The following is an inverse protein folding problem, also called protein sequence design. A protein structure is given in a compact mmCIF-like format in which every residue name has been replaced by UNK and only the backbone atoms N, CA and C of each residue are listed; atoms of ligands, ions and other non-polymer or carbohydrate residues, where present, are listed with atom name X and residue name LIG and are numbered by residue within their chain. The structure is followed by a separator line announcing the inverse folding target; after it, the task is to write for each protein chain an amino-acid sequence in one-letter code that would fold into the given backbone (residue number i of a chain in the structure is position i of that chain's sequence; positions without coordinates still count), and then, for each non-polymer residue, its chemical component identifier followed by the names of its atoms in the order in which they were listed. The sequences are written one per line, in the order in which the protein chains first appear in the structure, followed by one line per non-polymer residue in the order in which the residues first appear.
data_IF_483600045239
#
_entry.id   IF_483600045239
#
_cell.length_a   1.000
_cell.length_b   1.000
_cell.length_c   1.000
_cell.angle_alpha   90.00
_cell.angle_beta   90.00
_cell.angle_gamma   90.00
#
_symmetry.space_group_name_H-M   'P 1'
#
loop_
_entity.id
_entity.type
_entity.pdbx_description
1 polymer ?
#
# COMPACT_ATOMS: atom_id res chain seq x y z
N UNK A 1 -4.73 33.09 12.30
CA UNK A 1 -3.29 31.97 13.11
C UNK A 1 -4.03 30.86 11.43
N UNK A 2 -3.04 30.72 10.98
CA UNK A 2 -3.32 29.67 9.56
C UNK A 2 -2.05 28.52 10.29
N UNK A 3 -2.51 27.79 11.03
CA UNK A 3 -1.47 26.22 10.85
C UNK A 3 -1.27 25.66 9.84
N UNK A 4 -0.03 26.00 9.01
CA UNK A 4 -0.30 25.04 7.73
C UNK A 4 0.03 23.81 8.33
N UNK A 5 -0.84 22.52 7.91
CA UNK A 5 -1.33 21.42 7.88
C UNK A 5 -0.46 20.61 7.01
N UNK A 6 0.25 19.76 6.98
CA UNK A 6 0.67 18.75 5.99
C UNK A 6 -0.80 18.74 5.03
N UNK A 7 -0.15 18.44 4.07
CA UNK A 7 -1.23 18.20 2.72
C UNK A 7 -0.19 17.10 2.34
N UNK A 8 -1.64 15.70 1.90
CA UNK A 8 -1.44 14.73 1.29
C UNK A 8 -0.45 15.42 -0.27
N UNK A 9 0.75 14.47 -0.40
CA UNK A 9 0.81 15.01 -2.28
C UNK A 9 2.31 15.66 -1.15
N UNK A 10 2.60 16.47 -0.12
CA UNK A 10 4.00 17.57 -0.08
C UNK A 10 4.44 16.52 -0.28
N UNK A 11 6.18 16.92 -0.54
CA UNK A 11 7.56 16.12 -0.55
C UNK A 11 7.95 16.81 0.83
N UNK A 12 8.59 16.06 2.06
CA UNK A 12 8.95 16.54 2.86
C UNK A 12 10.58 15.81 2.79
N UNK A 13 11.68 16.47 3.38
CA UNK A 13 12.24 15.73 4.05
C UNK A 13 12.27 14.93 5.51
N UNK A 14 12.76 13.91 5.22
CA UNK A 14 12.56 12.89 6.67
C UNK A 14 13.84 12.57 6.91
N UNK A 15 14.09 12.01 8.32
CA UNK A 15 15.56 10.82 8.86
C UNK A 15 14.94 10.55 9.77
N UNK A 16 15.67 9.07 8.92
CA UNK A 16 15.05 7.96 9.40
C UNK A 16 15.49 7.25 11.19
N UNK A 17 14.79 7.26 12.49
CA UNK A 17 14.89 7.45 13.33
C UNK A 17 14.91 6.00 13.61
N UNK A 18 14.23 4.72 13.13
CA UNK A 18 14.38 3.58 13.41
C UNK A 18 13.36 2.49 12.26
N UNK A 19 14.05 1.49 12.00
CA UNK A 19 13.53 0.63 11.38
C UNK A 19 12.67 -0.89 12.22
N UNK A 20 12.01 -1.18 11.10
CA UNK A 20 11.47 -2.90 11.70
C UNK A 20 11.20 -3.48 10.60
N UNK A 21 10.40 -4.81 10.29
CA UNK A 21 10.40 -5.89 9.00
C UNK A 21 9.39 -5.47 8.54
N UNK A 22 8.50 -4.18 8.95
CA UNK A 22 7.46 -4.15 8.08
C UNK A 22 7.43 -2.29 7.48
N UNK A 23 8.73 -1.61 8.25
CA UNK A 23 8.94 -0.34 7.76
C UNK A 23 9.78 0.55 8.34
N UNK A 24 10.04 1.84 8.19
CA UNK A 24 10.71 2.21 9.00
C UNK A 24 10.31 3.53 9.63
N UNK A 25 10.41 4.09 10.27
CA UNK A 25 9.86 5.20 11.23
C UNK A 25 10.74 6.35 11.16
N UNK A 26 9.87 7.42 10.94
CA UNK A 26 10.85 8.69 10.31
C UNK A 26 10.08 9.94 11.02
N UNK A 27 11.13 10.67 11.25
CA UNK A 27 10.95 11.90 11.79
C UNK A 27 10.97 13.16 10.68
N UNK A 28 10.21 14.07 10.42
CA UNK A 28 10.31 15.32 9.84
C UNK A 28 9.98 16.27 10.81
N UNK A 29 10.12 17.78 10.06
CA UNK A 29 9.80 19.14 10.31
C UNK A 29 9.28 19.76 9.81
N UNK A 30 7.63 20.38 10.47
CA UNK A 30 7.43 21.09 9.27
C UNK A 30 7.37 22.73 10.23
N UNK A 31 7.31 23.48 9.32
CA UNK A 31 7.76 25.27 9.47
C UNK A 31 5.96 25.53 9.90
N UNK A 32 5.67 26.36 11.25
CA UNK A 32 4.74 27.04 11.87
C UNK A 32 4.84 28.17 11.67
N UNK A 33 4.33 29.04 9.66
CA UNK A 33 4.56 30.34 9.35
C UNK A 33 2.90 31.05 10.06
N UNK A 34 3.19 31.58 11.55
CA UNK A 34 2.03 32.30 11.74
C UNK A 34 2.26 33.76 10.63
N UNK A 35 1.43 33.90 9.97
CA UNK A 35 1.02 34.89 9.30
C UNK A 35 -0.08 35.69 9.75
N UNK A 36 0.23 36.55 10.95
CA UNK A 36 -0.55 37.58 11.25
C UNK A 36 -1.09 38.35 10.52
N UNK A 37 -2.06 38.90 9.64
CA UNK A 37 -3.08 39.89 8.55
C UNK A 37 -2.47 41.17 8.87
N UNK A 38 -1.43 41.76 9.77
CA UNK A 38 -1.19 43.18 9.54
C UNK A 38 0.07 43.55 9.31
N UNK A 39 0.20 44.26 8.75
CA UNK A 39 0.89 44.77 7.55
C UNK A 39 2.64 45.53 7.78
N UNK A 40 3.35 45.65 8.86
CA UNK A 40 3.60 46.60 9.43
C UNK A 40 5.15 45.60 10.09
N UNK A 41 5.24 44.31 10.62
CA UNK A 41 6.02 43.89 11.14
C UNK A 41 6.47 42.10 11.18
N UNK A 42 6.73 41.48 10.15
CA UNK A 42 7.21 40.08 9.78
C UNK A 42 8.34 39.96 10.54
N UNK A 43 8.10 39.81 11.95
CA UNK A 43 9.11 38.66 12.92
C UNK A 43 8.71 37.24 12.42
N UNK A 44 9.66 36.94 12.00
CA UNK A 44 9.33 35.40 11.44
C UNK A 44 9.89 34.39 12.56
N UNK A 45 8.87 33.91 13.69
CA UNK A 45 9.53 33.22 14.24
C UNK A 45 9.11 31.83 14.11
N UNK A 46 10.19 31.28 13.28
CA UNK A 46 9.76 29.91 12.85
C UNK A 46 10.21 29.06 13.41
N UNK A 47 8.97 28.54 14.56
CA UNK A 47 8.70 27.21 15.27
C UNK A 47 8.64 26.11 14.27
N UNK A 48 9.93 25.04 14.33
CA UNK A 48 9.96 24.16 14.14
C UNK A 48 9.21 22.99 14.95
N UNK A 49 7.70 22.40 14.02
CA UNK A 49 7.11 21.06 14.67
C UNK A 49 7.62 20.08 14.28
N UNK A 50 8.08 19.13 15.27
CA UNK A 50 8.50 17.87 14.82
C UNK A 50 7.20 16.64 14.92
N UNK A 51 7.08 16.22 14.00
CA UNK A 51 6.14 14.95 13.02
C UNK A 51 6.80 13.71 12.80
N UNK A 52 6.55 12.86 13.42
CA UNK A 52 6.47 11.57 13.10
C UNK A 52 5.65 10.97 11.96
N UNK A 53 6.35 10.44 11.40
CA UNK A 53 5.73 9.30 10.51
C UNK A 53 6.16 7.84 10.33
N UNK A 54 5.42 6.77 9.12
CA UNK A 54 6.28 5.80 9.29
C UNK A 54 6.06 5.48 7.59
N UNK A 55 6.99 4.62 7.05
CA UNK A 55 7.38 4.38 5.40
C UNK A 55 6.87 3.07 5.37
N UNK A 56 5.83 2.58 5.21
CA UNK A 56 5.69 0.66 4.92
C UNK A 56 6.36 0.19 3.77
N UNK A 57 7.11 -1.31 4.10
CA UNK A 57 8.30 -1.25 3.50
C UNK A 57 7.70 -1.46 1.90
N UNK A 58 6.71 -1.55 1.87
CA UNK A 58 5.83 -1.80 0.08
C UNK A 58 5.97 -0.19 -0.73
N UNK A 59 6.79 0.80 0.22
CA UNK A 59 6.55 2.32 -0.09
C UNK A 59 7.98 2.61 -0.39
N UNK A 60 9.03 1.88 -0.11
CA UNK A 60 10.33 2.11 0.26
C UNK A 60 10.64 1.84 -1.34
N UNK A 61 10.40 1.42 -2.18
CA UNK A 61 10.74 1.27 -3.35
C UNK A 61 10.03 0.15 -4.39
N UNK A 62 9.87 0.86 -5.57
CA UNK A 62 9.25 -0.06 -6.51
C UNK A 62 9.91 -1.81 -6.72
N UNK A 63 9.80 -2.80 -5.82
CA UNK A 63 10.41 -4.15 -5.66
C UNK A 63 9.91 -5.21 -4.82
N UNK A 64 10.46 -5.80 -5.17
CA UNK A 64 10.61 -7.34 -3.61
C UNK A 64 11.29 -6.73 -2.95
N UNK A 65 11.62 -6.37 -2.41
CA UNK A 65 12.57 -5.98 -0.78
C UNK A 65 12.88 -7.17 0.42
N UNK A 66 14.16 -7.55 0.08
CA UNK A 66 14.18 -9.18 0.94
C UNK A 66 14.44 -8.42 2.41
N UNK A 67 15.14 -7.39 2.45
CA UNK A 67 15.55 -6.79 3.95
C UNK A 67 15.44 -5.64 3.95
N UNK A 68 15.06 -4.31 4.56
CA UNK A 68 14.84 -2.97 4.34
C UNK A 68 16.13 -2.79 4.98
N UNK A 69 16.67 -3.12 5.89
CA UNK A 69 18.64 -2.49 6.14
C UNK A 69 19.27 -2.63 5.38
N UNK A 70 19.19 -2.61 4.28
CA UNK A 70 19.82 -2.77 2.93
C UNK A 70 19.55 -1.50 2.34
N UNK A 71 18.36 -0.96 2.61
CA UNK A 71 17.97 0.47 1.57
C UNK A 71 17.81 1.33 2.55
N UNK A 72 17.98 1.47 3.59
CA UNK A 72 17.72 2.65 4.76
C UNK A 72 18.56 2.24 5.72
N UNK A 73 19.10 3.37 6.09
CA UNK A 73 19.93 3.35 7.12
C UNK A 73 19.50 4.08 8.43
N UNK A 74 19.71 4.18 9.59
CA UNK A 74 19.55 5.10 10.59
C UNK A 74 19.74 6.36 10.31
N UNK A 75 19.41 7.35 10.63
CA UNK A 75 20.13 8.79 10.84
C UNK A 75 19.99 9.19 9.32
N UNK A 76 19.80 8.51 8.15
CA UNK A 76 20.00 9.09 6.75
C UNK A 76 18.74 10.04 6.94
N UNK A 77 18.93 11.05 6.14
CA UNK A 77 18.27 11.45 5.83
C UNK A 77 17.48 11.58 3.64
N UNK A 78 16.29 11.71 3.92
CA UNK A 78 15.66 10.92 2.34
C UNK A 78 14.54 12.19 1.95
N UNK A 79 13.78 11.78 1.00
CA UNK A 79 12.76 12.47 0.43
C UNK A 79 11.76 11.98 0.56
N UNK A 80 10.39 11.84 1.26
CA UNK A 80 9.37 11.35 0.79
C UNK A 80 8.18 12.46 0.85
N UNK A 81 7.35 11.41 -0.11
CA UNK A 81 5.73 12.19 -0.08
C UNK A 81 4.84 11.49 0.96
N UNK A 82 3.53 12.47 1.07
CA UNK A 82 3.01 12.16 1.94
C UNK A 82 1.49 11.65 1.18
N UNK A 83 1.38 10.45 1.46
CA UNK A 83 0.27 9.29 0.67
C UNK A 83 -0.81 9.71 1.54
N UNK A 84 -0.85 9.27 3.18
CA UNK A 84 -2.22 9.89 3.85
C UNK A 84 -1.55 10.10 5.24
N UNK A 85 -2.80 10.70 5.86
CA UNK A 85 -3.09 11.87 7.00
C UNK A 85 -3.95 11.50 8.04
N UNK A 86 -3.75 10.68 9.06
CA UNK A 86 -4.79 10.35 9.89
C UNK A 86 -4.78 11.73 11.00
N UNK A 87 -5.52 11.84 10.96
CA UNK A 87 -5.84 12.81 11.81
C UNK A 87 -6.34 12.73 13.26
N UNK A 88 -7.11 11.63 13.37
CA UNK A 88 -7.53 11.41 14.63
C UNK A 88 -6.18 10.50 15.36
N UNK A 89 -5.40 9.57 14.44
CA UNK A 89 -4.75 9.14 15.52
C UNK A 89 -2.98 9.59 15.09
N UNK A 90 -2.95 10.78 14.95
CA UNK A 90 -1.61 11.65 14.15
C UNK A 90 -0.74 10.72 13.85
N UNK A 91 -1.31 9.92 12.70
CA UNK A 91 -0.43 9.01 12.29
C UNK A 91 -0.13 9.53 10.71
N UNK A 92 0.94 9.86 10.02
CA UNK A 92 1.02 10.07 9.28
C UNK A 92 2.00 8.77 8.11
N UNK A 93 1.52 8.80 7.07
CA UNK A 93 2.26 7.08 6.03
C UNK A 93 2.72 8.30 4.78
N UNK A 94 3.75 7.95 4.45
CA UNK A 94 5.31 8.46 3.45
C UNK A 94 5.83 7.08 2.51
N UNK A 95 5.74 7.75 1.52
CA UNK A 95 6.70 6.82 0.31
C UNK A 95 7.43 7.64 -0.27
N UNK A 96 8.86 6.81 -0.50
CA UNK A 96 9.61 7.10 -1.56
C UNK A 96 9.31 6.87 -3.07
N UNK A 97 8.85 6.03 -3.19
CA UNK A 97 8.44 5.49 -4.05
C UNK A 97 7.43 6.47 -5.46
N UNK A 98 6.84 7.10 -4.33
CA UNK A 98 6.07 7.57 -5.03
C UNK A 98 7.14 8.95 -5.69
N UNK A 99 8.03 9.14 -5.40
CA UNK A 99 9.11 10.25 -5.79
C UNK A 99 10.15 9.57 -6.95
N UNK A 100 9.86 8.17 -7.11
CA UNK A 100 10.58 7.54 -8.40
C UNK A 100 10.19 7.58 -10.02
N UNK A 101 10.74 8.65 -10.57
CA UNK A 101 10.41 8.88 -12.27
C UNK A 101 9.81 7.70 -12.50
N UNK A 102 9.85 6.48 -12.42
CA UNK A 102 9.14 5.32 -13.48
C UNK A 102 8.77 4.46 -12.30
N UNK A 103 7.23 4.64 -12.00
CA UNK A 103 6.74 3.96 -11.65
C UNK A 103 6.93 2.31 -12.15
N UNK A 104 7.82 1.23 -11.51
CA UNK A 104 7.52 0.20 -12.36
C UNK A 104 6.43 -0.56 -11.50
N UNK A 105 5.36 -0.59 -12.50
CA UNK A 105 4.37 -1.19 -12.74
C UNK A 105 3.86 -2.69 -12.66
N UNK A 106 4.44 -3.27 -11.20
CA UNK A 106 4.65 -4.55 -10.61
C UNK A 106 3.46 -5.25 -11.49
N UNK A 107 3.26 -6.25 -13.01
CA UNK A 107 2.63 -6.92 -13.53
C UNK A 107 1.73 -7.40 -12.48
N UNK A 108 0.01 -7.14 -11.96
CA UNK A 108 -1.03 -7.89 -11.53
C UNK A 108 -0.37 -9.01 -11.72
N UNK A 109 -0.07 -9.81 -10.59
CA UNK A 109 -0.26 -11.71 -10.50
C UNK A 109 -1.80 -11.81 -10.77
N UNK A 110 -1.64 -12.31 -12.01
CA UNK A 110 -3.02 -13.12 -13.06
C UNK A 110 -3.16 -13.95 -12.31
N UNK A 111 -4.34 -13.93 -11.63
CA UNK A 111 -4.76 -15.01 -10.87
C UNK A 111 -4.83 -16.46 -11.51
N UNK A 112 -4.28 -17.43 -11.53
CA UNK A 112 -4.00 -18.87 -12.43
C UNK A 112 -5.28 -19.31 -12.26
N UNK A 113 -5.80 -19.26 -13.39
CA UNK A 113 -7.43 -19.68 -13.21
C UNK A 113 -7.05 -21.12 -13.40
N UNK A 114 -7.58 -22.02 -12.38
CA UNK A 114 -7.33 -24.25 -13.05
C UNK A 114 -8.33 -23.73 -14.08
N UNK A 115 -9.02 -23.48 -15.06
CA UNK A 115 -9.52 -23.36 -15.99
C UNK A 115 -9.08 -22.31 -16.79
N UNK A 116 -8.64 -22.28 -18.56
CA UNK A 116 -7.99 -21.17 -19.29
C UNK A 116 -9.60 -21.32 -19.63
N UNK A 117 -9.94 -19.70 -19.46
CA UNK A 117 -10.90 -18.78 -20.17
C UNK A 117 -11.72 -19.03 -21.20
N UNK A 118 -10.34 -19.16 -22.33
CA UNK A 118 -10.71 -19.53 -23.82
C UNK A 118 -11.39 -21.09 -23.89
N UNK A 119 -10.96 -21.86 -23.08
CA UNK A 119 -11.62 -23.65 -23.42
C UNK A 119 -12.82 -23.32 -22.56
N UNK A 120 -13.95 -23.42 -23.49
CA UNK A 120 -15.43 -23.52 -23.32
C UNK A 120 -15.87 -25.05 -23.11
N UNK A 121 -14.92 -25.76 -21.97
CA UNK A 121 -15.31 -26.95 -21.33
C UNK A 121 -16.57 -27.27 -21.24
N UNK A 122 -17.38 -26.24 -20.57
CA UNK A 122 -18.91 -26.36 -19.91
C UNK A 122 -19.15 -26.83 -19.41
N UNK A 123 -20.34 -27.84 -19.89
CA UNK A 123 -20.94 -28.76 -19.34
C UNK A 123 -20.70 -30.06 -20.02
N UNK A 124 -20.00 -30.16 -21.21
CA UNK A 124 -19.38 -31.66 -21.64
C UNK A 124 -18.88 -32.48 -21.07
N UNK A 125 -17.81 -32.21 -19.93
CA UNK A 125 -17.90 -33.34 -18.97
C UNK A 125 -18.80 -34.10 -18.36
N UNK A 126 -20.06 -33.49 -18.24
CA UNK A 126 -21.04 -33.96 -17.08
C UNK A 126 -21.81 -34.66 -18.16
N UNK A 127 -22.05 -34.06 -19.38
CA UNK A 127 -22.83 -34.90 -20.58
C UNK A 127 -22.38 -36.29 -20.81
N UNK A 128 -21.16 -36.34 -20.51
CA UNK A 128 -19.93 -37.47 -21.09
C UNK A 128 -20.46 -38.44 -20.24
N UNK A 129 -20.42 -38.24 -18.51
CA UNK A 129 -20.77 -38.86 -17.81
C UNK A 129 -22.00 -39.45 -17.08
N UNK A 130 -23.17 -38.61 -17.69
CA UNK A 130 -24.40 -38.30 -17.63
C UNK A 130 -25.12 -40.50 -17.53
N UNK A 131 -24.86 -40.57 -18.91
CA UNK A 131 -25.53 -42.15 -19.13
C UNK A 131 -24.90 -43.24 -17.68
N UNK A 132 -23.53 -43.31 -18.04
CA UNK A 132 -23.25 -44.05 -16.75
C UNK A 132 -24.10 -43.60 -15.28
N UNK A 133 -23.80 -42.73 -14.98
CA UNK A 133 -24.44 -42.52 -13.28
C UNK A 133 -26.02 -43.04 -13.84
N UNK A 134 -26.79 -42.36 -14.91
CA UNK A 134 -28.04 -42.96 -15.32
C UNK A 134 -28.41 -44.43 -14.95
N UNK A 135 -27.73 -45.23 -15.42
CA UNK A 135 -27.35 -46.67 -15.52
C UNK A 135 -27.71 -46.81 -14.27
N UNK A 136 -26.32 -46.78 -13.50
CA UNK A 136 -26.01 -46.42 -12.27
C UNK A 136 -27.08 -46.65 -10.89
N UNK A 137 -28.23 -45.51 -11.16
CA UNK A 137 -28.95 -44.78 -10.70
C UNK A 137 -29.97 -45.86 -10.84
N UNK A 138 -30.65 -46.22 -11.82
CA UNK A 138 -31.25 -46.97 -12.55
C UNK A 138 -31.54 -48.80 -12.21
N UNK A 139 -29.97 -49.07 -11.83
CA UNK A 139 -29.80 -50.22 -10.99
C UNK A 139 -29.81 -50.44 -9.90
N UNK A 140 -29.47 -48.93 -8.87
CA UNK A 140 -29.90 -48.72 -7.46
C UNK A 140 -31.26 -49.00 -7.26
N UNK A 141 -32.25 -48.19 -7.69
CA UNK A 141 -33.45 -48.07 -7.71
C UNK A 141 -34.23 -49.40 -7.60
N UNK A 142 -33.93 -50.28 -9.32
CA UNK A 142 -34.05 -52.01 -9.38
C UNK A 142 -34.16 -52.47 -8.19
N UNK A 143 -32.43 -52.26 -7.75
CA UNK A 143 -32.33 -53.06 -6.59
C UNK A 143 -33.13 -52.40 -5.05
N UNK A 144 -33.39 -51.79 -5.19
CA UNK A 144 -34.12 -51.15 -3.49
C UNK A 144 -35.81 -50.84 -3.76
N UNK A 145 -36.40 -51.56 -4.58
CA UNK A 145 -37.68 -51.31 -5.26
C UNK A 145 -38.63 -52.20 -4.41
N UNK A 146 -38.41 -52.55 -2.52
CA UNK A 146 -39.64 -52.85 -2.14
C UNK A 146 -41.37 -52.56 -2.63
#
# INVERSE_FOLDING_TARGET
MTVTHPKIGDIVEVEVVGMQDYGAFVKFFTDRNSVSADSASSISVSEKIEQKGLIHISEIQSGYVKTIHDIVKIGQKLKAQIIDIDEFNGKISLSIRSLEKSPQIHHFYRKKHFTDPRDKIGFKSLEKELPKWVEENEAYLKEHKN
#
